data_IF_573853779670
#
_entry.id   IF_573853779670
#
_cell.length_a   1.000
_cell.length_b   1.000
_cell.length_c   1.000
_cell.angle_alpha   90.00
_cell.angle_beta   90.00
_cell.angle_gamma   90.00
#
_symmetry.space_group_name_H-M   'P 1'
#
loop_
_entity.id
_entity.type
_entity.pdbx_description
1 polymer ?
#
# COMPACT_ATOMS: atom_id res chain seq x y z
N UNK A 1 11.34 -30.75 -11.85
CA UNK A 1 12.92 -30.16 -11.41
C UNK A 1 12.57 -29.76 -10.01
N UNK A 2 13.85 -30.06 -8.73
CA UNK A 2 13.48 -30.07 -7.44
C UNK A 2 13.02 -29.10 -6.92
N UNK A 3 12.23 -28.34 -6.14
CA UNK A 3 12.25 -27.49 -5.39
C UNK A 3 12.32 -27.95 -4.15
N UNK A 4 13.95 -28.26 -3.66
CA UNK A 4 14.09 -29.11 -2.45
C UNK A 4 14.39 -27.83 -0.96
N UNK A 5 13.87 -26.70 -1.69
CA UNK A 5 14.23 -25.68 -0.61
C UNK A 5 12.79 -24.67 -0.82
N UNK A 6 11.87 -25.19 0.26
CA UNK A 6 10.38 -23.67 0.63
C UNK A 6 11.04 -22.43 -0.19
N UNK A 7 10.77 -21.28 -1.05
CA UNK A 7 11.12 -20.08 -0.35
C UNK A 7 10.00 -20.02 0.10
N UNK A 8 10.73 -19.11 1.13
CA UNK A 8 10.54 -18.25 2.26
C UNK A 8 9.76 -17.10 1.58
N UNK A 9 8.36 -17.21 1.94
CA UNK A 9 7.38 -15.81 1.45
C UNK A 9 8.31 -14.39 2.08
N UNK A 10 8.36 -13.66 0.77
CA UNK A 10 9.58 -12.36 1.35
C UNK A 10 8.34 -11.77 2.21
N UNK A 11 8.69 -11.59 3.37
CA UNK A 11 7.74 -10.62 4.44
C UNK A 11 7.60 -8.89 3.83
N UNK A 12 6.40 -8.49 3.78
CA UNK A 12 6.62 -7.27 3.27
C UNK A 12 6.32 -6.53 4.90
N UNK A 13 6.57 -4.98 4.70
CA UNK A 13 6.51 -4.12 5.90
C UNK A 13 5.04 -3.61 6.12
N UNK A 14 4.42 -3.81 6.73
CA UNK A 14 2.86 -3.19 6.48
C UNK A 14 3.40 -1.19 7.31
N UNK A 15 2.89 -0.21 6.49
CA UNK A 15 3.48 1.12 7.05
C UNK A 15 1.93 2.06 6.46
N UNK A 16 1.28 2.21 8.17
CA UNK A 16 0.00 2.98 7.75
C UNK A 16 0.59 4.89 8.16
N UNK A 17 0.50 5.76 7.18
CA UNK A 17 0.86 7.07 7.42
C UNK A 17 -0.50 7.83 7.71
N UNK A 18 -0.47 7.96 8.96
CA UNK A 18 -1.99 8.59 9.22
C UNK A 18 -1.62 10.16 9.62
N UNK A 19 -2.74 11.11 10.25
CA UNK A 19 -2.67 12.86 10.49
C UNK A 19 -1.10 12.93 11.27
N UNK A 20 -1.13 12.11 12.33
CA UNK A 20 -0.50 12.18 13.59
C UNK A 20 0.94 10.97 13.76
N UNK A 21 0.88 10.13 13.11
CA UNK A 21 1.92 8.97 12.72
C UNK A 21 2.43 8.42 11.72
N UNK A 22 3.15 7.92 11.86
CA UNK A 22 3.74 6.51 10.92
C UNK A 22 4.58 5.42 11.64
N UNK A 23 2.88 4.45 11.60
CA UNK A 23 3.15 3.20 12.10
C UNK A 23 3.44 1.92 11.39
N UNK A 24 4.61 1.19 11.74
CA UNK A 24 5.45 0.33 11.01
C UNK A 24 4.80 -0.89 11.42
N UNK A 25 5.19 -1.99 10.95
CA UNK A 25 4.90 -3.24 11.13
C UNK A 25 5.05 -4.47 10.17
N UNK A 26 6.26 -5.62 11.18
CA UNK A 26 6.82 -6.56 10.00
C UNK A 26 5.75 -7.92 10.93
N UNK A 27 5.41 -8.69 9.65
CA UNK A 27 4.83 -9.70 10.49
C UNK A 27 5.78 -11.17 9.54
N UNK A 28 6.26 -12.20 10.35
CA UNK A 28 5.91 -13.45 9.59
C UNK A 28 5.30 -14.99 10.31
N UNK A 29 4.78 -15.73 9.13
CA UNK A 29 4.12 -16.24 9.32
C UNK A 29 4.71 -17.78 9.58
N UNK A 30 5.04 -18.71 10.82
CA UNK A 30 5.29 -20.09 10.60
C UNK A 30 4.06 -20.86 10.61
N UNK A 31 3.97 -21.85 9.59
CA UNK A 31 2.73 -22.81 9.86
C UNK A 31 1.25 -22.05 9.83
N UNK A 32 0.41 -22.12 10.76
CA UNK A 32 -0.97 -21.23 11.27
C UNK A 32 -0.86 -19.90 11.58
N UNK A 33 0.44 -20.14 11.98
CA UNK A 33 1.01 -18.63 13.26
C UNK A 33 0.83 -17.34 12.80
N UNK A 34 0.95 -16.33 13.39
CA UNK A 34 1.24 -15.36 13.03
C UNK A 34 2.46 -14.45 13.92
N UNK A 35 3.26 -13.97 13.56
CA UNK A 35 4.24 -13.76 14.79
C UNK A 35 4.73 -12.29 14.24
N UNK A 36 4.74 -11.17 14.86
CA UNK A 36 5.23 -9.66 15.20
C UNK A 36 6.81 -10.10 15.08
N UNK A 37 7.26 -9.53 14.08
CA UNK A 37 9.50 -9.54 14.48
C UNK A 37 9.61 -8.19 14.58
N UNK A 38 9.01 -6.90 13.67
CA UNK A 38 9.47 -6.09 14.46
C UNK A 38 7.93 -5.13 14.30
N UNK A 39 7.95 -3.63 15.00
CA UNK A 39 7.10 -2.71 15.14
C UNK A 39 7.67 -1.50 15.76
N UNK A 40 7.33 -0.24 15.35
CA UNK A 40 7.53 0.80 15.72
C UNK A 40 6.52 2.19 15.36
N UNK A 41 6.69 2.82 15.91
CA UNK A 41 5.94 4.07 15.68
C UNK A 41 6.77 5.26 15.90
N UNK A 42 6.50 6.34 14.99
CA UNK A 42 7.57 7.83 15.00
C UNK A 42 5.90 8.50 14.65
N UNK A 43 5.56 9.69 15.66
CA UNK A 43 5.08 10.59 15.64
C UNK A 43 5.25 12.06 14.32
N UNK A 44 4.50 12.32 13.57
CA UNK A 44 4.36 13.24 12.96
C UNK A 44 4.80 14.73 13.22
N UNK A 45 5.57 15.77 12.30
CA UNK A 45 5.50 17.12 12.97
C UNK A 45 3.38 17.51 12.27
N UNK A 46 3.42 18.40 13.21
CA UNK A 46 1.74 18.86 12.88
C UNK A 46 1.85 19.51 11.83
N UNK A 47 0.41 19.09 11.28
CA UNK A 47 -0.25 19.44 9.83
C UNK A 47 1.13 18.58 8.71
N UNK A 48 1.86 17.42 8.73
CA UNK A 48 2.44 17.06 7.75
C UNK A 48 1.76 15.97 6.74
N UNK A 49 0.58 15.32 7.27
CA UNK A 49 -0.35 14.60 6.88
C UNK A 49 -1.89 15.54 6.99
N UNK A 50 -2.41 16.14 6.11
CA UNK A 50 -3.74 17.10 6.23
C UNK A 50 -5.03 16.01 5.73
N UNK A 51 -6.10 15.94 5.88
CA UNK A 51 -7.28 15.18 5.35
C UNK A 51 -6.58 13.85 4.43
N UNK A 52 -5.47 13.23 5.44
CA UNK A 52 -5.01 12.23 4.54
C UNK A 52 -4.18 12.33 3.55
N UNK A 53 -3.98 13.18 3.21
CA UNK A 53 -3.11 13.93 2.32
C UNK A 53 -1.61 14.29 2.89
N UNK A 54 -0.59 13.85 2.00
CA UNK A 54 0.96 14.10 2.51
C UNK A 54 0.99 15.68 2.22
N UNK A 55 1.09 16.41 3.16
CA UNK A 55 1.16 18.13 2.76
C UNK A 55 2.46 18.64 2.88
N UNK A 56 3.07 17.84 4.05
CA UNK A 56 4.32 18.01 3.75
C UNK A 56 5.66 16.63 3.75
N UNK A 57 6.13 16.72 2.46
CA UNK A 57 6.99 15.32 2.08
C UNK A 57 7.96 15.36 2.64
N UNK A 58 8.94 16.29 3.23
CA UNK A 58 10.06 16.11 3.47
C UNK A 58 10.04 15.53 5.15
N UNK A 59 9.08 15.93 5.77
CA UNK A 59 9.06 15.61 7.16
C UNK A 59 8.28 14.36 7.66
N UNK A 60 7.16 13.87 6.36
CA UNK A 60 7.13 12.24 6.49
C UNK A 60 8.03 11.88 5.67
N UNK A 61 8.57 11.59 5.59
CA UNK A 61 10.07 11.28 4.51
C UNK A 61 10.74 11.06 6.22
N UNK A 62 11.16 11.51 6.53
CA UNK A 62 12.21 11.97 7.94
C UNK A 62 11.82 11.15 8.99
N UNK A 63 10.25 11.14 9.06
CA UNK A 63 9.57 10.09 10.28
C UNK A 63 9.64 8.34 9.74
N UNK A 64 9.73 8.28 8.37
CA UNK A 64 9.80 6.97 7.80
C UNK A 64 11.05 6.61 7.77
N UNK A 65 11.89 7.66 7.55
CA UNK A 65 13.84 7.24 8.09
C UNK A 65 13.93 6.99 9.93
N UNK A 66 13.07 7.55 10.15
CA UNK A 66 12.97 7.13 11.48
C UNK A 66 12.28 5.81 12.09
N UNK A 67 11.34 5.72 11.83
CA UNK A 67 10.43 4.35 12.49
C UNK A 67 11.12 3.43 11.79
N UNK A 68 11.99 3.43 10.39
CA UNK A 68 12.75 2.47 9.91
C UNK A 68 13.80 1.98 10.34
N UNK A 69 14.60 2.93 11.29
CA UNK A 69 15.95 3.10 11.91
C UNK A 69 15.22 2.23 13.99
N UNK A 70 13.88 2.83 14.17
CA UNK A 70 13.28 2.39 15.45
C UNK A 70 13.24 0.52 14.89
N UNK A 71 12.32 0.30 14.20
CA UNK A 71 12.12 -0.69 13.89
C UNK A 71 12.88 -1.97 13.80
N UNK A 72 14.18 -1.49 13.24
CA UNK A 72 15.54 -2.34 13.50
C UNK A 72 15.48 -3.86 12.13
N UNK A 73 14.67 -3.03 11.12
CA UNK A 73 14.11 -4.36 10.33
C UNK A 73 14.81 -4.19 9.03
N UNK A 74 15.40 -5.31 8.35
CA UNK A 74 16.27 -5.21 7.05
C UNK A 74 15.42 -5.30 5.76
N UNK A 75 14.18 -5.51 5.99
CA UNK A 75 13.11 -4.99 5.00
C UNK A 75 12.72 -4.07 4.29
N UNK A 76 12.69 -4.31 2.94
CA UNK A 76 12.38 -3.08 1.74
C UNK A 76 11.37 -2.97 1.52
N UNK A 77 10.66 -3.90 1.10
CA UNK A 77 9.28 -4.05 0.19
C UNK A 77 8.33 -4.09 1.52
N UNK A 78 7.33 -2.82 0.53
CA UNK A 78 6.28 -1.87 1.86
C UNK A 78 4.96 -2.37 1.44
N UNK A 79 4.03 -2.26 1.79
CA UNK A 79 2.36 -2.47 1.98
C UNK A 79 2.27 -1.22 2.27
N UNK A 80 1.59 -0.29 1.49
CA UNK A 80 0.56 1.08 2.17
C UNK A 80 -0.75 1.30 1.78
N UNK A 81 -1.61 2.28 2.19
CA UNK A 81 -2.56 2.39 2.01
C UNK A 81 -3.04 3.47 1.11
N UNK A 82 -4.22 4.09 0.98
CA UNK A 82 -4.84 5.01 0.68
C UNK A 82 -6.16 5.48 1.57
N UNK A 83 -6.23 6.62 1.68
CA UNK A 83 -8.08 6.11 2.34
C UNK A 83 -8.98 5.99 1.67
N UNK A 84 -10.09 5.30 2.19
CA UNK A 84 -11.49 4.65 1.20
C UNK A 84 -12.33 5.88 0.63
N UNK A 85 -12.01 6.93 0.97
CA UNK A 85 -12.65 8.24 0.74
C UNK A 85 -12.08 9.14 -0.48
N UNK A 86 -10.58 8.49 -0.76
CA UNK A 86 -9.85 8.73 -2.43
C UNK A 86 -10.09 7.45 -2.91
N UNK A 87 -11.20 6.19 -2.90
CA UNK A 87 -11.35 5.57 -3.47
C UNK A 87 -12.65 4.85 -3.97
N UNK A 88 -13.08 5.10 -5.45
CA UNK A 88 -14.55 4.56 -5.64
C UNK A 88 -14.41 3.30 -6.66
N UNK A 89 -14.89 2.48 -5.83
CA UNK A 89 -15.51 1.07 -6.05
C UNK A 89 -16.80 0.89 -6.76
N UNK A 90 -17.04 0.42 -7.96
CA UNK A 90 -17.91 0.21 -8.62
C UNK A 90 -17.66 -1.35 -9.37
N UNK A 91 -18.66 -2.65 -9.49
CA UNK A 91 -18.96 -3.19 -10.19
C UNK A 91 -19.66 -2.61 -11.40
N UNK A 92 -19.32 -3.22 -13.15
CA UNK A 92 -19.58 -3.34 -13.95
C UNK A 92 -19.72 -4.72 -14.65
N UNK A 93 -20.37 -4.21 -15.95
CA UNK A 93 -20.66 -5.70 -16.78
C UNK A 93 -20.03 -5.02 -18.00
N UNK A 94 -19.31 -6.39 -18.44
CA UNK A 94 -18.35 -6.56 -19.63
C UNK A 94 -19.01 -7.84 -20.80
N UNK A 95 -18.68 -7.35 -21.77
CA UNK A 95 -18.38 -8.87 -22.74
C UNK A 95 -17.51 -10.23 -22.64
N UNK A 96 -18.36 -11.03 -21.72
CA UNK A 96 -17.43 -12.05 -21.96
C UNK A 96 -16.61 -12.53 -23.00
N UNK A 97 -15.47 -13.57 -22.77
CA UNK A 97 -14.63 -14.27 -23.84
C UNK A 97 -13.48 -12.98 -24.09
N UNK A 98 -13.58 -11.82 -23.61
CA UNK A 98 -12.45 -10.95 -23.33
C UNK A 98 -10.71 -11.64 -22.68
N UNK A 99 -10.10 -11.44 -23.31
CA UNK A 99 -8.33 -11.69 -22.31
C UNK A 99 -8.13 -10.34 -21.35
N UNK A 100 -7.32 -10.19 -20.90
CA UNK A 100 -6.97 -9.50 -19.57
C UNK A 100 -6.42 -7.49 -20.30
N UNK A 101 -5.81 -8.53 -21.12
CA UNK A 101 -4.86 -6.97 -22.52
C UNK A 101 -6.93 -6.36 -22.96
N UNK A 102 -7.28 -7.22 -23.61
CA UNK A 102 -8.62 -6.73 -24.26
C UNK A 102 -9.56 -5.65 -22.81
N UNK A 103 -9.48 -6.32 -22.08
CA UNK A 103 -10.61 -6.23 -20.91
C UNK A 103 -9.84 -4.35 -20.08
N UNK A 104 -8.62 -4.62 -20.33
CA UNK A 104 -7.70 -3.34 -19.48
C UNK A 104 -7.97 -2.22 -20.59
N UNK A 105 -8.08 -2.75 -21.89
CA UNK A 105 -7.92 -1.30 -23.43
C UNK A 105 -9.66 -1.12 -23.42
N UNK A 106 -10.83 -2.02 -23.27
CA UNK A 106 -11.74 -1.36 -23.04
C UNK A 106 -12.44 -1.11 -21.79
N UNK A 107 -11.79 -1.15 -20.47
CA UNK A 107 -12.09 -0.17 -19.47
C UNK A 107 -11.55 0.93 -19.43
N UNK A 108 -10.21 0.97 -20.22
CA UNK A 108 -9.44 2.50 -20.38
C UNK A 108 -10.29 3.69 -21.73
N UNK A 109 -11.05 2.80 -22.46
CA UNK A 109 -11.93 3.48 -23.37
C UNK A 109 -13.18 4.00 -22.86
N UNK A 110 -13.70 3.05 -21.36
CA UNK A 110 -15.03 3.58 -21.05
C UNK A 110 -14.92 4.11 -20.20
N UNK A 111 -13.51 4.24 -19.20
CA UNK A 111 -13.44 4.79 -17.64
C UNK A 111 -13.84 5.98 -17.63
N UNK A 112 -14.33 7.10 -18.74
CA UNK A 112 -14.52 8.27 -18.71
C UNK A 112 -16.11 8.01 -18.33
N UNK A 113 -16.89 7.62 -18.59
CA UNK A 113 -18.76 6.72 -18.38
C UNK A 113 -18.43 6.70 -17.05
N UNK A 114 -17.39 6.50 -16.39
CA UNK A 114 -17.73 5.35 -15.00
C UNK A 114 -16.63 6.24 -13.82
N UNK A 115 -15.53 6.67 -14.04
CA UNK A 115 -14.89 7.44 -13.25
C UNK A 115 -15.50 9.24 -13.23
N UNK A 116 -15.43 10.16 -12.21
CA UNK A 116 -15.43 11.31 -12.37
C UNK A 116 -14.48 12.22 -12.57
N UNK A 117 -12.92 11.51 -12.59
CA UNK A 117 -11.73 12.31 -12.88
C UNK A 117 -10.97 12.16 -14.19
N UNK A 118 -10.31 12.43 -14.86
CA UNK A 118 -9.64 12.52 -15.90
C UNK A 118 -8.95 11.20 -15.93
N UNK A 119 -8.89 10.38 -16.33
CA UNK A 119 -8.27 9.08 -16.99
C UNK A 119 -6.90 9.44 -16.69
N UNK A 120 -6.09 10.67 -17.02
CA UNK A 120 -4.51 10.98 -16.58
C UNK A 120 -4.02 11.54 -15.35
N UNK A 121 -5.45 11.27 -14.76
CA UNK A 121 -5.74 11.52 -12.92
C UNK A 121 -5.56 10.18 -12.06
N UNK A 122 -5.77 9.10 -12.70
CA UNK A 122 -6.21 8.15 -11.73
C UNK A 122 -5.11 7.01 -12.52
#
# INVERSE_FOLDING_TARGET
MRGLFSKKAHSLLGIDISSTSVKLLELSRTGNRFRVESYAVEPLPANAVVEKNIAELEGVGHALSRVLVKARTSTRIVAVAVAGSAVITKTIEMDAGLSDDELETQLKVEADQYIPYPLEEV
#
